data_IF_421223242141
#
_entry.id   IF_421223242141
#
_cell.length_a   1.000
_cell.length_b   1.000
_cell.length_c   1.000
_cell.angle_alpha   90.00
_cell.angle_beta   90.00
_cell.angle_gamma   90.00
#
_symmetry.space_group_name_H-M   'P 1'
#
loop_
_entity.id
_entity.type
_entity.pdbx_description
1 polymer ?
#
# COMPACT_ATOMS: atom_id res chain seq x y z
N UNK A 1 15.83 -4.03 -11.43
CA UNK A 1 15.35 -5.71 -11.99
C UNK A 1 13.58 -5.64 -12.99
N UNK A 2 13.81 -6.46 -13.92
CA UNK A 2 12.49 -6.02 -14.92
C UNK A 2 11.12 -6.48 -14.09
N UNK A 3 9.90 -5.34 -14.14
CA UNK A 3 9.15 -5.19 -13.65
C UNK A 3 9.28 -4.52 -12.16
N UNK A 4 10.47 -3.75 -12.16
CA UNK A 4 10.69 -2.89 -10.80
C UNK A 4 9.96 -1.57 -11.20
N UNK A 5 10.52 -0.65 -9.75
CA UNK A 5 9.63 0.64 -10.55
C UNK A 5 10.38 1.58 -10.83
N UNK A 6 11.52 1.51 -11.01
CA UNK A 6 12.32 2.04 -12.61
C UNK A 6 11.91 1.70 -14.00
N UNK A 7 11.53 0.97 -14.24
CA UNK A 7 11.06 0.43 -15.66
C UNK A 7 9.61 0.29 -15.58
N UNK A 8 8.68 0.49 -14.65
CA UNK A 8 7.27 1.13 -14.65
C UNK A 8 6.95 2.84 -14.93
N UNK A 9 8.03 3.13 -13.75
CA UNK A 9 8.30 4.66 -14.09
C UNK A 9 8.29 5.12 -15.67
N UNK A 10 9.64 4.17 -16.18
CA UNK A 10 10.16 4.69 -17.42
C UNK A 10 8.81 3.98 -18.97
N UNK A 11 7.92 3.31 -18.88
CA UNK A 11 6.53 2.88 -19.11
C UNK A 11 5.84 3.42 -19.03
N UNK A 12 5.42 4.00 -17.66
CA UNK A 12 3.71 4.30 -17.32
C UNK A 12 3.96 6.28 -17.57
N UNK A 13 2.79 6.60 -17.74
CA UNK A 13 2.73 8.25 -17.29
C UNK A 13 2.91 8.61 -15.99
N UNK A 14 4.19 9.91 -16.02
CA UNK A 14 5.09 10.49 -15.19
C UNK A 14 4.43 10.61 -13.79
N UNK A 15 3.01 10.93 -14.13
CA UNK A 15 1.95 11.74 -13.34
C UNK A 15 1.18 10.98 -13.13
N UNK A 16 1.03 9.33 -12.75
CA UNK A 16 0.54 8.52 -12.02
C UNK A 16 1.77 7.71 -10.93
N UNK A 17 2.74 8.55 -10.65
CA UNK A 17 3.78 7.64 -10.10
C UNK A 17 3.61 8.98 -8.62
N UNK A 18 3.53 7.85 -7.45
CA UNK A 18 3.28 8.55 -5.99
C UNK A 18 4.52 8.10 -4.73
N UNK A 19 4.85 8.98 -3.71
CA UNK A 19 5.48 8.70 -2.80
C UNK A 19 4.84 8.63 -1.50
N UNK A 20 4.44 7.77 -0.53
CA UNK A 20 3.47 8.10 0.18
C UNK A 20 4.24 7.79 1.70
N UNK A 21 4.86 8.32 2.52
CA UNK A 21 5.67 8.39 3.92
C UNK A 21 4.36 8.42 4.66
N UNK A 22 4.30 7.13 5.51
CA UNK A 22 3.29 6.90 6.82
C UNK A 22 4.03 7.04 8.11
N UNK A 23 3.32 7.36 9.20
CA UNK A 23 4.06 7.38 10.44
C UNK A 23 2.61 6.27 11.03
N UNK A 24 3.17 5.18 11.01
CA UNK A 24 2.29 3.76 11.59
C UNK A 24 1.72 3.64 12.58
N UNK A 25 0.50 4.14 13.14
CA UNK A 25 0.28 4.24 14.64
C UNK A 25 0.13 2.55 15.13
N UNK A 26 0.67 2.29 16.06
CA UNK A 26 0.93 0.76 16.73
C UNK A 26 0.22 0.65 17.97
N UNK A 27 -0.09 2.42 18.44
CA UNK A 27 -0.58 2.09 20.29
C UNK A 27 -2.18 1.65 19.94
N UNK A 28 -2.16 0.27 19.83
CA UNK A 28 -3.47 -0.20 20.28
C UNK A 28 -3.84 -1.05 21.09
N UNK A 29 -4.95 -0.86 22.17
CA UNK A 29 -5.62 -1.31 23.24
C UNK A 29 -6.56 -2.06 22.52
N UNK A 30 -6.75 -2.69 21.40
CA UNK A 30 -7.37 -3.93 21.00
C UNK A 30 -6.52 -5.39 22.00
N UNK A 31 -7.48 -6.01 21.98
CA UNK A 31 -6.45 -7.42 22.98
C UNK A 31 -6.37 -8.32 21.57
N UNK A 32 -4.75 -8.44 21.39
CA UNK A 32 -4.25 -8.82 20.10
C UNK A 32 -4.63 -10.80 21.21
N UNK A 33 -5.98 -11.01 20.31
CA UNK A 33 -6.27 -12.31 21.07
C UNK A 33 -6.97 -13.12 19.61
N UNK A 34 -7.80 -13.99 19.93
CA UNK A 34 -8.12 -15.06 18.63
C UNK A 34 -9.47 -14.27 18.05
N UNK A 35 -9.70 -13.51 17.50
CA UNK A 35 -11.10 -13.07 16.80
C UNK A 35 -10.56 -11.66 16.00
N UNK A 36 -9.07 -10.66 16.54
CA UNK A 36 -8.88 -9.96 15.82
C UNK A 36 -8.98 -9.69 13.83
N UNK A 37 -9.40 -8.85 13.58
CA UNK A 37 -9.53 -8.66 12.11
C UNK A 37 -8.59 -7.78 11.72
N UNK A 38 -7.58 -7.95 10.54
CA UNK A 38 -6.91 -7.60 9.94
C UNK A 38 -6.84 -7.62 8.53
N UNK A 39 -7.43 -5.87 8.31
CA UNK A 39 -7.52 -5.69 6.78
C UNK A 39 -7.45 -4.68 6.16
N UNK A 40 -7.20 -4.18 4.72
CA UNK A 40 -7.28 -2.72 3.97
C UNK A 40 -8.54 -2.96 3.31
N UNK A 41 -9.06 -1.63 2.76
CA UNK A 41 -10.02 -1.03 2.32
C UNK A 41 -9.32 -0.10 1.43
N UNK A 42 -9.36 -0.05 0.49
CA UNK A 42 -9.05 1.02 -0.58
C UNK A 42 -10.38 1.27 -1.60
N UNK A 43 -10.69 2.43 -2.03
CA UNK A 43 -10.91 3.00 -3.12
C UNK A 43 -10.74 3.92 -3.88
N UNK A 44 -11.19 3.59 -5.17
CA UNK A 44 -10.31 4.52 -6.52
C UNK A 44 -11.86 5.32 -7.23
N UNK A 45 -11.42 6.48 -8.17
CA UNK A 45 -13.19 6.98 -8.87
C UNK A 45 -12.06 6.83 -9.87
N UNK A 46 -12.81 7.44 -11.22
CA UNK A 46 -12.15 7.44 -12.69
C UNK A 46 -13.84 7.98 -13.45
N UNK A 47 -13.29 9.11 -14.30
CA UNK A 47 -14.38 9.51 -14.89
C UNK A 47 -14.70 8.39 -16.53
N UNK A 48 -13.75 7.13 -16.70
CA UNK A 48 -14.02 6.53 -17.61
C UNK A 48 -14.73 4.77 -16.71
N UNK A 49 -15.25 4.26 -16.87
CA UNK A 49 -15.57 2.63 -16.86
C UNK A 49 -14.43 1.92 -17.57
N UNK A 50 -13.74 1.24 -16.62
CA UNK A 50 -12.77 0.36 -16.98
C UNK A 50 -13.26 -0.44 -15.87
N UNK A 51 -12.41 -2.26 -15.84
CA UNK A 51 -11.95 -3.42 -15.17
C UNK A 51 -10.57 -2.72 -14.82
N UNK A 52 -10.28 -2.62 -13.46
CA UNK A 52 -8.71 -2.47 -13.18
C UNK A 52 -8.23 -4.00 -12.18
N UNK A 53 -6.95 -3.81 -12.36
CA UNK A 53 -6.14 -4.59 -10.94
C UNK A 53 -5.67 -4.25 -10.58
N UNK A 54 -5.73 -4.34 -9.01
CA UNK A 54 -4.59 -3.82 -8.45
C UNK A 54 -3.94 -5.10 -7.51
N UNK A 55 -2.52 -4.58 -7.77
CA UNK A 55 -1.32 -5.22 -7.36
C UNK A 55 -0.48 -4.65 -5.97
N UNK A 56 -0.84 -5.47 -5.18
CA UNK A 56 -0.76 -4.71 -4.06
C UNK A 56 0.56 -5.76 -3.69
N UNK A 57 2.10 -5.31 -3.67
CA UNK A 57 3.60 -5.58 -3.61
C UNK A 57 4.31 -4.94 -2.33
N UNK A 58 4.52 -6.56 -1.40
CA UNK A 58 5.15 -5.98 0.45
C UNK A 58 6.45 -6.65 -0.55
N UNK A 59 7.81 -5.58 -0.23
CA UNK A 59 9.34 -5.82 -0.29
C UNK A 59 9.70 -5.19 0.85
N UNK A 60 11.34 -6.28 1.05
CA UNK A 60 12.16 -6.50 2.21
C UNK A 60 13.28 -6.35 1.65
N UNK A 61 14.51 -5.14 1.55
CA UNK A 61 15.34 -5.10 1.59
C UNK A 61 15.35 -5.14 0.05
N UNK A 62 14.35 -4.18 -0.75
CA UNK A 62 13.76 -3.91 -1.88
C UNK A 62 14.05 -5.50 -2.56
N UNK A 63 13.75 -6.48 -2.21
CA UNK A 63 12.69 -7.43 -2.64
C UNK A 63 11.60 -7.87 -2.50
N UNK A 64 10.71 -7.99 -3.47
CA UNK A 64 8.87 -8.71 -3.60
C UNK A 64 9.87 -9.79 -2.61
N UNK A 65 8.39 -9.90 -1.18
CA UNK A 65 8.32 -11.13 -0.36
C UNK A 65 6.71 -11.62 -0.87
N UNK A 66 5.86 -10.87 -0.73
CA UNK A 66 4.69 -11.03 -1.48
C UNK A 66 4.11 -10.52 -2.26
N UNK A 67 2.87 -10.57 -3.05
CA UNK A 67 2.00 -10.07 -3.90
C UNK A 67 0.30 -10.59 -3.90
N UNK A 68 -0.36 -9.46 -3.47
CA UNK A 68 -1.88 -9.42 -3.48
C UNK A 68 -2.03 -8.69 -4.90
N UNK A 69 -2.72 -9.59 -5.42
CA UNK A 69 -3.54 -9.11 -7.12
C UNK A 69 -5.08 -9.03 -6.63
N UNK A 70 -5.71 -7.90 -6.63
CA UNK A 70 -7.25 -7.98 -6.74
C UNK A 70 -7.71 -7.05 -8.13
N UNK A 71 -8.38 -7.65 -8.61
CA UNK A 71 -9.72 -7.38 -9.72
C UNK A 71 -11.18 -6.16 -9.39
N UNK A 72 -10.61 -5.13 -10.03
CA UNK A 72 -12.23 -4.52 -9.36
C UNK A 72 -12.74 -3.87 -10.56
N UNK A 73 -14.55 -4.13 -10.76
CA UNK A 73 -15.07 -3.57 -11.21
C UNK A 73 -15.50 -2.27 -11.35
N UNK A 74 -16.10 -1.88 -12.24
CA UNK A 74 -16.63 0.11 -12.03
C UNK A 74 -17.78 -0.50 -11.50
N UNK A 75 -18.16 0.75 -10.93
CA UNK A 75 -19.57 1.27 -10.31
C UNK A 75 -20.03 2.05 -10.50
N UNK A 76 -20.96 2.86 -11.05
CA UNK A 76 -21.51 3.93 -11.42
C UNK A 76 -22.05 4.48 -10.54
N UNK A 77 -21.35 5.46 -9.48
CA UNK A 77 -22.31 6.30 -8.57
C UNK A 77 -21.80 8.08 -8.90
N UNK A 78 -22.63 8.94 -8.84
CA UNK A 78 -22.88 9.76 -8.65
C UNK A 78 -21.99 11.03 -10.02
N UNK A 79 -22.07 10.39 -10.92
CA UNK A 79 -21.60 10.39 -12.18
C UNK A 79 -20.51 9.78 -12.44
N UNK A 80 -19.82 9.40 -11.68
CA UNK A 80 -18.13 8.89 -11.26
C UNK A 80 -18.18 7.10 -11.64
N UNK A 81 -17.31 6.29 -12.24
CA UNK A 81 -17.08 5.19 -11.80
C UNK A 81 -15.81 4.97 -10.20
N UNK A 82 -16.46 4.40 -9.33
CA UNK A 82 -15.90 3.85 -8.54
C UNK A 82 -15.75 2.63 -8.46
N UNK A 83 -14.91 2.13 -7.51
CA UNK A 83 -13.94 0.48 -7.36
C UNK A 83 -13.46 0.52 -5.83
N UNK A 84 -14.12 -0.11 -5.59
CA UNK A 84 -13.78 -0.50 -3.64
C UNK A 84 -13.48 -2.19 -3.21
N UNK A 85 -12.03 -1.72 -2.87
CA UNK A 85 -11.84 -2.82 -2.24
C UNK A 85 -12.03 -2.62 -0.75
N UNK A 86 -12.88 -3.99 -0.06
CA UNK A 86 -13.49 -3.74 0.85
C UNK A 86 -13.13 -4.75 2.26
N UNK A 87 -12.04 -4.45 3.33
CA UNK A 87 -11.88 -5.27 4.01
C UNK A 87 -11.06 -6.81 3.45
N UNK A 88 -10.25 -6.14 2.64
CA UNK A 88 -9.84 -7.03 2.01
C UNK A 88 -8.72 -7.62 3.16
N UNK A 89 -8.68 -9.05 3.27
CA UNK A 89 -7.89 -9.16 4.51
C UNK A 89 -6.19 -9.10 4.33
N UNK A 90 -5.53 -8.97 5.30
CA UNK A 90 -3.75 -9.04 5.55
C UNK A 90 -3.74 -10.35 5.25
N UNK A 91 -2.21 -10.56 4.36
CA UNK A 91 -2.12 -11.81 4.48
C UNK A 91 -1.20 -12.16 6.02
N UNK A 92 -0.84 -13.40 6.12
CA UNK A 92 -0.45 -13.73 7.78
C UNK A 92 0.66 -13.40 7.73
N UNK A 93 1.81 -13.01 6.94
CA UNK A 93 2.94 -12.85 6.68
C UNK A 93 2.99 -10.74 6.85
N UNK A 94 1.89 -10.23 6.73
CA UNK A 94 1.86 -8.82 7.80
C UNK A 94 1.43 -8.95 8.67
N UNK A 95 0.43 -9.79 8.74
CA UNK A 95 0.29 -9.50 10.43
C UNK A 95 0.89 -10.28 11.27
N UNK A 96 1.70 -11.39 10.97
CA UNK A 96 2.99 -11.57 11.72
C UNK A 96 4.49 -10.48 11.96
N UNK A 97 4.30 -9.67 10.80
CA UNK A 97 5.02 -8.46 10.69
C UNK A 97 4.87 -7.35 11.75
N UNK A 98 3.68 -7.51 11.23
CA UNK A 98 2.75 -6.15 12.57
C UNK A 98 3.33 -6.86 14.27
N UNK A 99 2.41 -7.92 14.29
CA UNK A 99 2.90 -8.20 16.28
C UNK A 99 4.37 -8.69 16.26
N UNK A 100 5.42 -8.88 15.32
CA UNK A 100 7.01 -9.04 15.35
C UNK A 100 7.11 -7.48 15.69
N UNK A 101 6.71 -6.45 15.07
CA UNK A 101 7.00 -5.02 15.11
C UNK A 101 6.95 -4.33 16.30
N UNK A 102 5.76 -4.85 16.90
CA UNK A 102 5.27 -3.84 18.04
C UNK A 102 5.80 -4.81 19.49
N UNK A 103 6.44 -5.70 19.41
CA UNK A 103 7.19 -6.76 20.12
C UNK A 103 8.64 -6.44 20.44
N UNK A 104 8.82 -5.06 20.03
CA UNK A 104 10.22 -4.87 19.95
C UNK A 104 9.88 -3.37 20.74
N UNK A 105 11.01 -3.52 21.90
CA UNK A 105 11.27 -2.71 23.06
C UNK A 105 11.28 -1.31 23.03
N UNK A 106 11.89 -0.62 21.88
CA UNK A 106 11.88 0.92 21.39
C UNK A 106 11.86 0.89 20.33
N UNK A 107 11.09 2.15 20.20
CA UNK A 107 10.73 2.88 18.55
C UNK A 107 11.52 2.86 17.68
N UNK A 108 13.11 3.11 18.03
CA UNK A 108 13.89 3.16 17.32
C UNK A 108 14.49 2.53 16.49
N UNK A 109 14.50 1.17 17.14
CA UNK A 109 14.49 -0.55 16.76
C UNK A 109 13.25 -0.80 15.73
N UNK A 110 11.72 -0.41 15.58
CA UNK A 110 11.02 -0.73 14.80
C UNK A 110 11.15 0.11 13.84
N UNK A 111 11.60 1.27 13.74
CA UNK A 111 12.19 2.55 12.90
C UNK A 111 13.03 1.72 11.61
N UNK A 112 14.28 0.66 12.45
CA UNK A 112 15.26 0.06 11.65
C UNK A 112 14.72 -0.81 11.11
N UNK A 113 14.20 -1.42 11.43
CA UNK A 113 13.11 -2.57 10.83
C UNK A 113 12.56 -1.60 9.54
N UNK A 114 11.71 -0.95 9.89
CA UNK A 114 10.96 -0.16 8.89
C UNK A 114 11.73 0.17 7.85
N UNK A 115 13.09 0.65 7.78
CA UNK A 115 13.58 1.12 7.02
C UNK A 115 13.82 0.50 6.08
N UNK A 116 14.04 -0.62 5.57
CA UNK A 116 13.93 -1.89 4.48
C UNK A 116 12.55 -2.44 4.30
N UNK A 117 11.72 -1.99 4.66
CA UNK A 117 10.27 -2.32 4.73
C UNK A 117 9.43 -1.48 3.04
N UNK A 118 9.01 -1.82 2.80
CA UNK A 118 8.10 -1.00 1.67
C UNK A 118 6.98 -1.71 1.32
N UNK A 119 5.98 -0.82 0.57
CA UNK A 119 5.22 -1.97 -0.22
C UNK A 119 4.84 -0.86 -1.31
N UNK A 120 4.37 -1.73 -2.41
CA UNK A 120 4.71 -0.98 -3.95
C UNK A 120 3.27 -1.22 -4.47
N UNK A 121 2.23 -0.01 -4.72
CA UNK A 121 0.56 -0.10 -5.21
C UNK A 121 1.27 -0.31 -6.35
N UNK A 122 0.25 -1.19 -7.57
CA UNK A 122 0.24 -0.82 -8.74
C UNK A 122 -0.86 -0.81 -9.09
N UNK A 123 -1.88 -0.32 -9.91
CA UNK A 123 -2.89 -0.41 -10.43
C UNK A 123 -3.10 -0.11 -11.78
N UNK A 124 -3.57 -1.05 -12.24
CA UNK A 124 -3.13 -0.75 -14.01
C UNK A 124 -4.99 -1.21 -14.88
N UNK A 125 -5.27 -0.89 -15.73
CA UNK A 125 -6.22 -1.49 -16.57
C UNK A 125 -5.92 -2.82 -17.22
N UNK A 126 -7.02 -3.67 -16.75
CA UNK A 126 -6.86 -4.96 -16.98
C UNK A 126 -6.59 -5.07 -18.77
N UNK A 127 -7.23 -4.38 -19.22
CA UNK A 127 -7.65 -4.54 -20.94
C UNK A 127 -6.96 -3.93 -21.45
N UNK A 128 -6.20 -2.85 -21.26
CA UNK A 128 -4.87 -1.96 -21.49
C UNK A 128 -3.77 -1.89 -21.34
N UNK A 129 -3.11 -3.11 -20.30
CA UNK A 129 -2.30 -2.80 -19.25
C UNK A 129 -1.92 -1.56 -18.82
N UNK A 130 -2.18 -0.68 -18.95
CA UNK A 130 -2.00 0.62 -19.03
C UNK A 130 -2.06 1.07 -17.35
N UNK A 131 -0.74 1.73 -17.00
CA UNK A 131 -0.70 1.77 -15.53
C UNK A 131 -1.49 3.43 -15.47
N UNK A 132 -2.16 2.96 -14.08
CA UNK A 132 -3.51 4.05 -13.82
C UNK A 132 -2.34 5.04 -12.51
N UNK A 133 -1.67 4.20 -11.78
CA UNK A 133 -1.69 4.84 -10.58
C UNK A 133 -0.36 3.89 -9.71
N UNK A 134 0.36 4.43 -9.41
CA UNK A 134 1.80 3.74 -8.65
C UNK A 134 1.71 4.27 -7.82
N UNK A 135 1.53 3.76 -6.72
CA UNK A 135 2.03 3.82 -5.19
C UNK A 135 3.24 3.59 -4.27
N UNK A 136 4.64 4.43 -4.20
CA UNK A 136 5.55 3.55 -3.22
C UNK A 136 5.19 4.02 -1.81
N UNK A 137 5.01 2.95 -0.71
CA UNK A 137 4.99 3.59 0.48
C UNK A 137 5.98 3.07 1.15
N UNK A 138 6.28 4.25 2.15
CA UNK A 138 7.42 3.93 3.11
C UNK A 138 7.17 3.95 4.82
N UNK A 139 7.73 3.61 5.57
CA UNK A 139 7.02 3.48 6.99
C UNK A 139 7.91 3.89 8.32
N UNK A 140 7.35 4.52 8.83
CA UNK A 140 7.94 5.39 9.94
C UNK A 140 6.83 4.89 11.36
N UNK A 141 6.96 4.24 12.39
CA UNK A 141 5.92 4.53 13.42
C UNK A 141 5.42 5.74 14.40
N UNK A 142 4.63 5.93 14.40
CA UNK A 142 4.10 7.54 15.00
C UNK A 142 4.93 7.64 16.58
N UNK A 143 4.58 8.92 16.71
CA UNK A 143 4.87 9.39 18.28
C UNK A 143 3.22 8.81 19.03
N UNK A 144 3.27 8.44 19.86
CA UNK A 144 1.95 7.94 20.65
C UNK A 144 1.15 9.24 21.01
N UNK A 145 1.48 10.80 20.96
CA UNK A 145 0.64 11.32 20.75
C UNK A 145 -0.58 11.47 19.80
N UNK A 146 0.43 11.61 18.66
CA UNK A 146 -0.18 11.88 17.04
C UNK A 146 -1.06 11.26 16.05
N UNK A 147 -1.10 9.95 16.80
CA UNK A 147 -2.25 9.09 15.70
C UNK A 147 -1.21 8.70 14.68
N UNK A 148 -2.27 8.15 13.78
CA UNK A 148 -1.28 7.82 12.23
C UNK A 148 -1.36 9.19 11.48
N UNK A 149 -0.12 9.11 10.95
CA UNK A 149 0.47 10.50 9.92
C UNK A 149 0.28 9.96 8.56
N UNK A 150 0.39 11.04 7.30
CA UNK A 150 1.28 10.55 6.45
C UNK A 150 1.56 11.63 5.50
N UNK A 151 2.59 11.88 4.75
CA UNK A 151 2.85 12.59 3.44
C UNK A 151 2.71 12.14 2.35
N UNK A 152 2.27 12.80 1.00
CA UNK A 152 2.10 12.91 -0.36
C UNK A 152 2.76 12.99 -1.19
N UNK A 153 3.93 12.60 -1.55
CA UNK A 153 4.45 13.40 -2.67
C UNK A 153 4.31 12.46 -3.96
N UNK A 154 4.38 13.99 -5.12
CA UNK A 154 4.55 13.30 -6.25
C UNK A 154 6.19 12.73 -6.38
N UNK A 155 6.37 11.85 -7.46
CA UNK A 155 7.29 10.75 -7.69
C UNK A 155 7.71 11.35 -9.25
N UNK A 156 9.54 12.02 -9.06
CA UNK A 156 10.00 12.94 -9.97
C UNK A 156 11.38 11.77 -10.20
N UNK A 157 11.74 12.09 -11.68
CA UNK A 157 13.45 11.48 -12.07
C UNK A 157 14.09 12.52 -12.86
N UNK A 158 14.85 12.16 -11.87
CA UNK A 158 16.00 13.34 -12.28
C UNK A 158 16.87 12.78 -13.62
#
# INVERSE_FOLDING_TARGET
KKGGLKELYEKGPPNAFFLVKFWADLNSTIQEGPGAFYGVSSQYSSADSMTISVSTKVCSFGKQVVEKVETEYARLENGRFVYRIHRSPMCEYMINFIHKLKHLPEKYMMNSVLENFTILQVVTSRDSQETLLVIAFVFEVSTSEHGAQHHVYKLVKD
#
